data_IF_566479851052
#
_entry.id   IF_566479851052
#
_cell.length_a   1.000
_cell.length_b   1.000
_cell.length_c   1.000
_cell.angle_alpha   90.00
_cell.angle_beta   90.00
_cell.angle_gamma   90.00
#
_symmetry.space_group_name_H-M   'P 1'
#
loop_
_entity.id
_entity.type
_entity.pdbx_description
1 polymer ?
#
# COMPACT_ATOMS: atom_id res chain seq x y z
N UNK A 1 2.54 -6.14 -16.35
CA UNK A 1 2.19 -7.23 -15.38
C UNK A 1 1.25 -6.66 -14.53
N UNK A 2 -0.15 -7.36 -14.40
CA UNK A 2 -1.25 -7.01 -13.85
C UNK A 2 -1.20 -6.36 -12.21
N UNK A 3 -1.34 -5.54 -11.76
CA UNK A 3 -1.79 -5.19 -10.79
C UNK A 3 -3.11 -4.64 -10.20
N UNK A 4 -3.43 -4.35 -8.83
CA UNK A 4 -5.04 -3.93 -8.58
C UNK A 4 -5.18 -2.20 -8.80
N UNK A 5 -4.26 -1.73 -8.75
CA UNK A 5 -4.36 -0.09 -8.88
C UNK A 5 -3.20 0.16 -10.41
N UNK A 6 -3.26 1.28 -10.82
CA UNK A 6 -2.58 1.69 -12.20
C UNK A 6 -1.38 2.75 -11.30
N UNK A 7 -0.22 3.04 -11.75
CA UNK A 7 0.78 4.32 -10.93
C UNK A 7 0.09 5.36 -11.18
N UNK A 8 -0.64 5.78 -11.93
CA UNK A 8 -1.89 7.07 -11.73
C UNK A 8 -2.90 7.06 -10.83
N UNK A 9 -3.34 6.36 -10.50
CA UNK A 9 -4.60 5.70 -9.09
C UNK A 9 -3.76 5.80 -8.34
N UNK A 10 -2.04 5.28 -7.95
CA UNK A 10 -1.64 5.61 -6.94
C UNK A 10 -1.35 7.08 -6.74
N UNK A 11 -0.40 7.84 -7.48
CA UNK A 11 -0.35 9.31 -7.55
C UNK A 11 -2.26 9.97 -6.82
N UNK A 12 -3.13 9.88 -7.12
CA UNK A 12 -4.41 10.26 -7.11
C UNK A 12 -4.71 10.01 -5.74
N UNK A 13 -4.74 8.88 -5.22
CA UNK A 13 -5.28 8.61 -4.07
C UNK A 13 -4.25 8.24 -3.04
N UNK A 14 -2.65 8.13 -3.00
CA UNK A 14 -1.66 8.12 -1.75
C UNK A 14 -1.18 9.66 -2.30
N UNK A 15 -1.00 10.60 -3.24
CA UNK A 15 -0.28 11.93 -2.85
C UNK A 15 -1.11 12.86 -2.99
N UNK A 16 -0.74 13.64 -2.42
CA UNK A 16 -1.80 15.20 -2.35
C UNK A 16 -2.15 15.97 -3.64
N UNK A 17 -2.88 17.00 -3.11
CA UNK A 17 -2.77 17.90 -4.91
C UNK A 17 -1.93 18.94 -4.93
N UNK A 18 -0.98 18.92 -3.80
CA UNK A 18 0.68 19.52 -3.99
C UNK A 18 1.90 19.48 -4.19
N UNK A 19 1.88 17.84 -4.65
CA UNK A 19 2.75 16.38 -4.40
C UNK A 19 2.87 16.59 -6.49
N UNK A 20 3.11 16.84 -6.71
CA UNK A 20 3.43 16.86 -8.28
C UNK A 20 4.76 15.70 -8.56
N UNK A 21 4.31 14.72 -9.31
CA UNK A 21 5.28 14.03 -9.67
C UNK A 21 4.76 13.36 -10.46
N UNK A 22 6.03 12.95 -11.76
CA UNK A 22 5.66 11.93 -12.96
C UNK A 22 5.48 10.36 -12.78
N UNK A 23 4.32 10.36 -13.28
CA UNK A 23 3.77 8.52 -13.32
C UNK A 23 4.95 7.54 -13.36
N UNK A 24 6.11 8.00 -13.99
CA UNK A 24 7.20 6.91 -14.55
C UNK A 24 8.04 7.10 -13.57
N UNK A 25 7.57 7.28 -12.33
CA UNK A 25 8.09 7.42 -10.88
C UNK A 25 7.72 6.31 -10.24
N UNK A 26 6.71 5.76 -10.15
CA UNK A 26 6.00 4.58 -10.01
C UNK A 26 5.92 3.59 -11.00
N UNK A 27 6.76 2.38 -10.62
CA UNK A 27 6.89 1.34 -11.57
C UNK A 27 5.62 0.30 -11.10
N UNK A 28 5.11 -0.49 -12.05
CA UNK A 28 4.05 -1.43 -11.90
C UNK A 28 5.18 -2.63 -10.75
N UNK A 29 6.30 -2.95 -10.88
CA UNK A 29 7.04 -3.51 -10.18
C UNK A 29 6.96 -3.46 -8.25
N UNK A 30 7.13 -1.86 -8.00
CA UNK A 30 6.29 -1.59 -7.02
C UNK A 30 4.97 -1.60 -6.74
N UNK A 31 4.35 -1.28 -7.34
CA UNK A 31 2.73 -1.63 -6.99
C UNK A 31 2.67 -3.22 -6.62
N UNK A 32 2.98 -3.59 -7.58
CA UNK A 32 3.53 -5.18 -7.21
C UNK A 32 3.90 -6.10 -5.80
N UNK A 33 4.92 -5.55 -5.48
CA UNK A 33 5.87 -5.85 -4.66
C UNK A 33 5.11 -5.04 -3.28
N UNK A 34 4.48 -4.19 -3.67
CA UNK A 34 3.39 -3.59 -2.31
C UNK A 34 2.35 -4.52 -2.15
N UNK A 35 1.72 -5.19 -3.21
CA UNK A 35 0.73 -5.54 -3.00
C UNK A 35 0.51 -7.12 -2.54
N UNK A 36 1.56 -7.76 -2.97
CA UNK A 36 2.33 -9.10 -2.87
C UNK A 36 2.40 -9.19 -0.91
N UNK A 37 3.16 -7.93 -0.48
CA UNK A 37 3.99 -8.05 0.59
C UNK A 37 2.76 -8.02 1.35
N UNK A 38 1.61 -6.74 1.48
CA UNK A 38 0.80 -5.97 2.28
C UNK A 38 -0.95 -6.83 1.99
N UNK A 39 -1.16 -6.68 0.52
CA UNK A 39 -2.81 -7.04 0.71
C UNK A 39 -2.79 -8.79 0.31
N UNK A 40 -1.74 -8.90 -0.41
CA UNK A 40 -2.53 -10.82 -0.78
C UNK A 40 -2.21 -11.36 0.59
N UNK A 41 -1.35 -11.43 2.20
CA UNK A 41 -1.79 -11.94 3.00
C UNK A 41 -2.99 -12.24 3.62
N UNK A 42 -4.04 -10.64 3.36
CA UNK A 42 -5.04 -10.56 4.01
C UNK A 42 -6.19 -11.04 2.99
N UNK A 43 -5.81 -11.12 1.87
CA UNK A 43 -7.26 -11.16 0.54
C UNK A 43 -6.87 -12.87 0.43
N UNK A 44 -6.17 -13.41 0.86
CA UNK A 44 -5.86 -14.52 -0.03
C UNK A 44 -5.45 -14.42 -1.49
N UNK A 45 -4.56 -15.89 -1.60
CA UNK A 45 -4.09 -15.70 -2.98
C UNK A 45 -4.97 -16.28 -4.55
N UNK A 46 -6.00 -16.84 -4.40
CA UNK A 46 -7.21 -17.71 -4.82
C UNK A 46 -8.07 -16.24 -5.11
N UNK A 47 -8.50 -14.90 -4.40
CA UNK A 47 -9.29 -13.64 -4.53
C UNK A 47 -8.50 -13.00 -5.13
N UNK A 48 -7.19 -12.77 -4.94
CA UNK A 48 -5.91 -11.75 -5.45
C UNK A 48 -6.25 -12.58 -7.11
N UNK A 49 -6.14 -13.64 -7.31
CA UNK A 49 -5.89 -13.72 -8.60
C UNK A 49 -7.37 -13.12 -9.79
N UNK A 50 -8.38 -13.61 -8.81
CA UNK A 50 -9.93 -13.10 -9.26
C UNK A 50 -9.87 -11.27 -9.42
N UNK A 51 -9.40 -10.65 -8.35
CA UNK A 51 -9.27 -9.37 -8.83
C UNK A 51 -7.99 -8.93 -9.90
N UNK A 52 -6.84 -9.58 -9.73
CA UNK A 52 -6.30 -9.06 -10.94
C UNK A 52 -6.81 -9.89 -12.72
N UNK A 53 -8.17 -10.64 -12.66
CA UNK A 53 -8.68 -10.87 -13.45
C UNK A 53 -9.90 -10.01 -14.09
N UNK A 54 -10.55 -9.00 -13.23
CA UNK A 54 -10.98 -8.02 -13.21
C UNK A 54 -12.39 -8.47 -12.45
N UNK A 55 -12.49 -9.43 -11.28
CA UNK A 55 -13.60 -9.80 -10.76
C UNK A 55 -14.02 -8.43 -9.46
N UNK A 56 -15.06 -8.37 -9.29
CA UNK A 56 -14.97 -8.03 -7.96
C UNK A 56 -14.52 -6.26 -8.24
N UNK A 57 -15.02 -5.38 -9.29
CA UNK A 57 -14.56 -4.03 -9.41
C UNK A 57 -14.65 -3.02 -8.26
N UNK A 58 -16.02 -3.35 -8.01
CA UNK A 58 -16.24 -2.68 -6.75
C UNK A 58 -15.56 -2.40 -5.52
N UNK A 59 -15.47 -4.07 -5.20
CA UNK A 59 -14.68 -3.70 -4.18
C UNK A 59 -12.98 -3.55 -4.29
N UNK A 60 -12.81 -4.02 -5.47
CA UNK A 60 -11.26 -3.43 -5.73
C UNK A 60 -11.10 -1.88 -5.51
N UNK A 61 -12.11 -1.43 -6.04
CA UNK A 61 -12.33 0.41 -5.82
C UNK A 61 -12.26 1.31 -5.09
N UNK A 62 -13.73 0.61 -4.39
CA UNK A 62 -14.02 0.74 -2.58
C UNK A 62 -12.93 0.78 -1.57
N UNK A 63 -12.55 -0.75 -1.52
CA UNK A 63 -11.55 -1.20 -0.53
C UNK A 63 -10.57 -1.45 -0.96
N UNK A 64 -9.62 -1.75 -1.76
CA UNK A 64 -8.33 -2.14 -1.98
C UNK A 64 -7.29 -1.24 -2.75
N UNK A 65 -8.11 0.16 -3.50
CA UNK A 65 -7.11 1.14 -4.32
C UNK A 65 -6.63 1.87 -3.37
N UNK A 66 -7.23 2.22 -2.20
CA UNK A 66 -6.74 3.36 -1.64
C UNK A 66 -5.23 2.75 -0.79
N UNK A 67 -5.66 1.39 0.38
CA UNK A 67 -4.98 0.65 1.17
C UNK A 67 -3.29 0.49 -0.42
N UNK A 68 -3.78 -0.48 -1.30
CA UNK A 68 -2.53 -0.64 -2.59
C UNK A 68 -1.75 0.37 -3.03
N UNK A 69 -2.61 2.03 -3.45
CA UNK A 69 -1.88 3.06 -3.17
C UNK A 69 -1.16 3.80 -1.54
N UNK A 70 -1.64 3.52 -0.82
CA UNK A 70 -0.51 4.08 0.60
C UNK A 70 0.88 3.21 0.54
N UNK A 71 0.32 1.62 0.72
CA UNK A 71 1.88 0.76 0.83
C UNK A 71 2.55 0.97 -0.79
N UNK A 72 1.94 1.58 -1.37
CA UNK A 72 2.97 1.61 -2.53
C UNK A 72 3.84 3.25 -2.24
N UNK A 73 2.81 4.13 -1.85
CA UNK A 73 3.45 5.21 -1.57
C UNK A 73 4.63 4.89 -0.15
N UNK A 74 4.19 4.24 0.76
CA UNK A 74 5.13 4.22 1.80
C UNK A 74 6.85 3.30 1.50
N UNK A 75 6.52 2.40 0.24
CA UNK A 75 7.54 1.30 -0.13
C UNK A 75 8.34 2.61 -1.04
N UNK A 76 8.18 3.46 -1.52
CA UNK A 76 8.49 4.35 -2.74
C UNK A 76 9.49 5.40 -2.28
N UNK A 77 8.60 5.80 -0.40
CA UNK A 77 8.69 6.95 -0.07
C UNK A 77 10.72 7.41 0.00
N UNK A 78 11.29 6.52 0.04
CA UNK A 78 12.29 6.62 0.46
C UNK A 78 13.42 6.91 -0.64
N UNK A 79 12.78 6.42 -2.37
CA UNK A 79 13.50 6.26 -3.12
C UNK A 79 12.91 8.16 -3.50
N UNK A 80 12.17 8.83 -3.37
CA UNK A 80 11.91 9.99 -2.96
C UNK A 80 12.53 11.33 -2.22
N UNK A 81 13.00 10.65 -1.33
CA UNK A 81 13.77 11.15 -0.10
C UNK A 81 15.25 11.01 -0.24
N UNK A 82 15.79 10.19 -0.76
CA UNK A 82 17.45 10.30 -1.50
C UNK A 82 17.36 9.76 -2.63
N UNK A 83 18.12 10.64 -3.12
CA UNK A 83 18.63 10.36 -4.71
C UNK A 83 19.79 9.90 -4.88
N UNK A 84 20.96 8.82 -5.74
CA UNK A 84 21.96 8.36 -5.74
C UNK A 84 22.08 9.22 -7.40
N UNK A 85 23.28 9.87 -7.47
CA UNK A 85 24.02 10.33 -8.39
C UNK A 85 25.29 10.41 -8.26
N UNK A 86 26.54 11.17 -9.21
CA UNK A 86 27.98 11.25 -9.49
C UNK A 86 28.94 11.08 -7.85
N UNK A 87 28.17 11.49 -7.06
CA UNK A 87 28.45 12.00 -5.27
C UNK A 87 28.18 11.25 -4.84
N UNK A 88 27.40 9.99 -4.84
CA UNK A 88 26.91 8.48 -4.55
C UNK A 88 25.40 9.29 -3.95
N UNK A 89 24.86 9.05 -2.73
CA UNK A 89 23.37 9.19 -2.17
C UNK A 89 23.39 10.54 -1.76
N UNK A 90 22.28 11.22 -2.05
CA UNK A 90 22.48 12.56 -1.43
C UNK A 90 20.71 12.92 -1.11
N UNK A 91 20.56 13.06 -0.02
CA UNK A 91 19.24 14.56 -0.02
C UNK A 91 18.94 15.80 -0.98
N UNK A 92 17.54 15.38 -1.44
CA UNK A 92 17.01 16.95 -2.45
C UNK A 92 17.24 17.73 -1.36
N UNK A 93 18.29 18.94 -2.01
CA UNK A 93 18.28 20.14 -1.29
C UNK A 93 18.43 21.04 -2.63
N UNK A 94 17.59 22.02 -1.83
CA UNK A 94 17.56 23.32 -3.13
C UNK A 94 18.12 24.75 -2.65
N UNK A 95 18.36 25.72 -3.27
CA UNK A 95 18.33 27.26 -2.23
C UNK A 95 17.36 27.58 -1.56
N UNK A 96 16.03 26.96 -1.72
CA UNK A 96 14.74 27.61 -1.61
C UNK A 96 13.93 25.91 -0.23
N UNK A 97 14.64 24.92 -0.42
CA UNK A 97 14.22 23.82 0.28
C UNK A 97 15.10 22.79 0.83
N UNK A 98 14.85 22.73 2.12
CA UNK A 98 15.58 21.23 2.84
C UNK A 98 15.32 20.48 2.96
N UNK A 99 15.95 18.95 2.90
CA UNK A 99 15.46 17.93 3.50
C UNK A 99 15.03 17.69 4.79
N UNK A 100 13.94 16.59 4.85
CA UNK A 100 13.09 16.68 5.70
C UNK A 100 13.79 15.90 6.73
N UNK A 101 14.37 15.91 8.03
CA UNK A 101 14.98 15.22 8.92
C UNK A 101 14.34 13.89 9.23
N UNK A 102 15.31 13.17 10.19
CA UNK A 102 14.76 11.76 10.10
C UNK A 102 13.92 11.24 10.99
N UNK A 103 13.20 12.45 11.64
CA UNK A 103 11.98 12.00 12.89
C UNK A 103 10.92 12.42 11.79
N UNK A 104 10.83 13.36 10.93
CA UNK A 104 9.46 14.12 10.10
C UNK A 104 9.70 12.62 9.28
N UNK A 105 10.74 12.06 8.50
CA UNK A 105 10.30 11.10 7.66
C UNK A 105 10.24 9.55 8.17
N UNK A 106 10.17 9.22 9.38
CA UNK A 106 10.04 8.18 9.96
C UNK A 106 8.59 8.45 10.40
N UNK A 107 8.43 9.44 10.97
CA UNK A 107 6.29 10.05 11.05
C UNK A 107 5.45 9.45 10.00
N UNK A 108 6.49 10.67 8.91
CA UNK A 108 5.60 10.24 7.78
C UNK A 108 5.11 8.58 6.98
N UNK A 109 5.96 7.94 7.17
CA UNK A 109 5.92 6.01 6.93
C UNK A 109 5.30 5.72 7.84
N UNK A 110 5.14 6.03 9.33
CA UNK A 110 4.24 5.33 10.31
C UNK A 110 3.09 5.98 10.06
N UNK A 111 2.64 6.85 9.77
CA UNK A 111 1.42 7.57 9.46
C UNK A 111 0.35 6.57 7.97
N UNK A 112 1.50 6.79 6.93
CA UNK A 112 1.30 6.21 5.77
C UNK A 112 0.77 4.75 5.98
N UNK A 113 1.76 3.74 6.59
CA UNK A 113 1.48 2.69 6.95
C UNK A 113 0.31 2.36 8.25
N UNK A 114 0.05 3.15 8.88
CA UNK A 114 -1.05 2.84 9.62
C UNK A 114 -2.31 3.24 8.99
N UNK A 115 -2.53 4.52 8.57
CA UNK A 115 -3.51 4.54 7.78
C UNK A 115 -3.90 3.55 6.66
N UNK A 116 -2.99 3.33 5.80
CA UNK A 116 -2.87 1.69 4.75
C UNK A 116 -3.85 0.09 5.30
N UNK A 117 -3.37 0.54 6.77
CA UNK A 117 -3.60 -0.98 7.70
C UNK A 117 -5.09 -0.90 8.30
N UNK A 118 -5.28 0.51 8.32
CA UNK A 118 -6.61 0.95 8.76
C UNK A 118 -7.99 0.48 7.57
N UNK A 119 -7.37 1.20 6.73
CA UNK A 119 -8.75 0.89 5.50
C UNK A 119 -8.74 -0.70 4.84
N UNK A 120 -7.17 -1.59 4.77
CA UNK A 120 -7.05 -2.90 4.59
C UNK A 120 -8.26 -3.52 5.80
N UNK A 121 -7.59 -3.37 7.17
CA UNK A 121 -9.02 -4.04 7.54
C UNK A 121 -10.31 -3.49 7.54
N UNK A 122 -10.87 -2.41 7.12
CA UNK A 122 -12.19 -2.34 6.46
C UNK A 122 -12.52 -3.15 5.67
N UNK A 123 -11.63 -3.65 4.56
CA UNK A 123 -11.68 -4.31 3.40
C UNK A 123 -11.70 -6.01 3.86
N UNK A 124 -10.80 -6.49 4.78
CA UNK A 124 -10.71 -7.65 5.88
C UNK A 124 -12.20 -8.15 6.08
N UNK A 125 -12.69 -6.95 6.98
CA UNK A 125 -13.95 -6.99 7.45
C UNK A 125 -15.14 -7.14 6.27
N UNK A 126 -15.37 -6.51 5.50
CA UNK A 126 -15.80 -6.57 4.54
C UNK A 126 -16.26 -7.85 3.83
N UNK A 127 -14.88 -8.55 3.39
CA UNK A 127 -15.11 -10.20 3.19
C UNK A 127 -14.95 -11.25 4.02
N UNK A 128 -15.17 -10.56 5.18
CA UNK A 128 -15.68 -11.66 6.22
C UNK A 128 -17.35 -11.30 6.35
N UNK A 129 -17.69 -10.46 6.51
CA UNK A 129 -19.17 -9.63 6.72
C UNK A 129 -20.29 -10.43 5.63
N UNK A 130 -19.39 -10.59 3.78
CA UNK A 130 -19.78 -11.14 2.65
C UNK A 130 -19.41 -12.13 1.98
N UNK A 131 -18.80 -13.01 3.05
CA UNK A 131 -18.34 -14.30 2.66
C UNK A 131 -19.01 -14.97 1.57
N UNK A 132 -20.55 -15.10 1.79
CA UNK A 132 -20.83 -15.87 0.09
C UNK A 132 -20.85 -15.09 -1.08
N UNK A 133 -20.38 -13.81 -0.89
CA UNK A 133 -20.53 -13.09 -2.36
C UNK A 133 -18.95 -13.33 -2.76
N UNK A 134 -17.41 -13.66 -1.82
CA UNK A 134 -16.23 -13.84 -2.38
C UNK A 134 -15.71 -15.31 -1.91
N UNK A 135 -16.89 -16.82 -3.09
CA UNK A 135 -16.09 -17.75 -2.62
C UNK A 135 -14.65 -18.28 -2.40
N UNK A 136 -13.50 -17.52 -2.99
CA UNK A 136 -12.60 -17.73 -2.96
C UNK A 136 -11.67 -17.00 -1.94
N UNK A 137 -12.30 -16.45 -0.93
CA UNK A 137 -11.71 -15.80 0.51
C UNK A 137 -11.95 -17.01 1.59
N UNK A 138 -10.91 -17.12 2.10
CA UNK A 138 -10.56 -18.36 2.75
C UNK A 138 -10.46 -17.54 4.38
N UNK A 139 -11.00 -17.44 5.49
CA UNK A 139 -10.51 -16.93 6.55
C UNK A 139 -9.70 -17.20 7.16
N UNK A 140 -9.26 -18.41 7.30
CA UNK A 140 -8.04 -19.24 7.50
C UNK A 140 -6.88 -18.82 7.56
N UNK A 141 -6.63 -18.20 6.56
CA UNK A 141 -5.31 -17.67 5.51
C UNK A 141 -5.24 -16.25 5.76
N UNK A 142 -6.14 -15.58 6.02
CA UNK A 142 -6.17 -14.18 6.39
C UNK A 142 -5.12 -13.45 7.50
N UNK A 143 -4.50 -13.08 7.33
CA UNK A 143 -3.28 -13.00 8.71
C UNK A 143 -4.02 -12.25 9.71
N UNK A 144 -4.92 -11.46 9.23
CA UNK A 144 -5.68 -10.56 10.55
C UNK A 144 -6.32 -11.53 11.65
N UNK A 145 -7.03 -12.52 10.68
CA UNK A 145 -7.23 -13.58 11.90
C UNK A 145 -6.24 -14.43 12.88
N UNK A 146 -5.29 -14.48 12.30
CA UNK A 146 -4.30 -15.50 13.19
C UNK A 146 -3.85 -14.30 13.82
N UNK A 147 -3.31 -13.52 13.81
CA UNK A 147 -2.39 -12.54 14.11
C UNK A 147 -2.82 -11.14 14.29
N UNK A 148 -3.05 -11.01 15.52
CA UNK A 148 -2.49 -8.87 15.33
C UNK A 148 -2.15 -8.05 15.71
N UNK A 149 -1.49 -7.13 15.41
CA UNK A 149 -0.07 -6.39 15.70
C UNK A 149 -0.87 -4.84 15.87
N UNK A 150 -1.76 -4.84 17.00
CA UNK A 150 -2.38 -3.72 18.28
C UNK A 150 -0.85 -3.09 18.88
N UNK A 151 -0.49 -2.10 18.36
CA UNK A 151 0.13 -0.88 19.70
C UNK A 151 2.10 -1.66 19.63
N UNK A 152 2.32 -2.23 18.46
CA UNK A 152 3.52 -2.79 18.14
C UNK A 152 3.83 -4.33 18.78
N UNK A 153 2.52 -5.05 19.31
CA UNK A 153 2.76 -6.06 19.72
C UNK A 153 2.20 -7.34 19.04
N UNK A 154 2.72 -8.50 18.80
CA UNK A 154 2.57 -9.84 17.82
C UNK A 154 1.86 -10.17 19.17
N UNK A 155 0.31 -10.00 18.28
CA UNK A 155 -0.19 -11.48 19.48
C UNK A 155 -0.93 -12.37 18.59
N UNK A 156 -0.61 -13.97 18.48
CA UNK A 156 -1.16 -14.92 17.74
C UNK A 156 -2.70 -15.63 18.58
N UNK A 157 -3.70 -15.61 17.63
CA UNK A 157 -4.66 -16.60 18.29
C UNK A 157 -4.52 -18.02 18.32
#
# INVERSE_FOLDING_TARGET
>A
MNTLVTPLQVLKLAFGEGEYLPPEIIAEADIAGAEQRHIVPVVGRALYEKLLAGSYPDFRTEYLASPAALFTRAVLQPRLDVRTGQCGTTAPKSAYAQPAGDTARRHLRRALLAQARTLLHRAAEHLRAHRDEFPEYDPENDIFNRCTTDGGFVQIR
#
